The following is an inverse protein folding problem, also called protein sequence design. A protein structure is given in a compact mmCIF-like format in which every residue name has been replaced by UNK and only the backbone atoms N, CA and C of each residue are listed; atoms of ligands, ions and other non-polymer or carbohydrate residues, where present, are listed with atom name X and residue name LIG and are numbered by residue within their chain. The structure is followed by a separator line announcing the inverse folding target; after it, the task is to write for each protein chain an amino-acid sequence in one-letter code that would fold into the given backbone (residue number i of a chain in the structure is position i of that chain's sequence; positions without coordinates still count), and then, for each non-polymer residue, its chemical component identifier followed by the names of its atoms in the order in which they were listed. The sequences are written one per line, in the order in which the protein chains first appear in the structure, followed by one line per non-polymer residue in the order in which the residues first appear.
data_IF_448319974267
#
_entry.id   IF_448319974267
#
_cell.length_a   1.000
_cell.length_b   1.000
_cell.length_c   1.000
_cell.angle_alpha   90.00
_cell.angle_beta   90.00
_cell.angle_gamma   90.00
#
_symmetry.space_group_name_H-M   'P 1'
#
loop_
_entity.id
_entity.type
_entity.pdbx_description
1 polymer ?
#
# COMPACT_ATOMS: atom_id res chain seq x y z
N UNK A 1 6.92 -3.56 23.86
CA UNK A 1 6.85 -2.04 22.78
C UNK A 1 6.07 -2.24 21.52
N UNK A 2 4.73 -1.25 21.48
CA UNK A 2 3.80 -0.98 20.23
C UNK A 2 4.79 -0.50 19.38
N UNK A 3 5.45 -0.98 18.76
CA UNK A 3 5.81 0.24 17.76
C UNK A 3 4.87 0.96 16.49
N UNK A 4 5.16 2.12 16.17
CA UNK A 4 4.44 2.63 15.65
C UNK A 4 4.06 2.17 14.79
N UNK A 5 2.39 2.10 14.34
CA UNK A 5 2.61 1.20 12.64
C UNK A 5 2.82 1.86 11.48
N UNK A 6 3.41 2.85 11.86
CA UNK A 6 4.56 3.53 10.39
C UNK A 6 5.49 3.43 10.25
N UNK A 7 6.24 2.81 11.57
CA UNK A 7 7.87 2.06 11.50
C UNK A 7 7.63 1.06 11.34
N UNK A 8 6.61 0.02 11.71
CA UNK A 8 6.61 -1.04 11.26
C UNK A 8 6.46 -1.45 10.18
N UNK A 9 5.42 -0.91 9.59
CA UNK A 9 4.90 -0.19 7.80
C UNK A 9 6.25 0.23 7.02
N UNK A 10 7.07 1.00 7.46
CA UNK A 10 8.25 1.12 6.87
C UNK A 10 9.09 0.21 6.59
N UNK A 11 9.61 -0.34 8.23
CA UNK A 11 10.20 -1.63 8.05
C UNK A 11 10.35 -2.46 7.16
N UNK A 12 8.57 -2.99 7.22
CA UNK A 12 8.38 -3.70 5.94
C UNK A 12 8.78 -3.91 4.77
N UNK A 13 8.47 -2.34 4.35
CA UNK A 13 8.58 -1.77 2.81
C UNK A 13 10.37 -1.84 2.48
N UNK A 14 10.68 -1.96 3.30
CA UNK A 14 12.48 -2.47 3.07
C UNK A 14 12.85 -3.47 2.72
N UNK A 15 11.95 -4.63 3.10
CA UNK A 15 12.01 -5.73 2.64
C UNK A 15 11.95 -6.53 1.15
N UNK A 16 10.87 -5.27 0.74
CA UNK A 16 10.47 -5.49 -0.57
C UNK A 16 11.23 -4.61 -1.34
N UNK A 17 12.53 -3.91 -0.97
CA UNK A 17 13.49 -3.41 -1.48
C UNK A 17 12.64 -1.86 -1.65
N UNK A 18 11.40 -1.39 -1.16
CA UNK A 18 10.92 0.06 -1.00
C UNK A 18 11.51 1.07 -0.36
N UNK A 19 11.99 1.83 -0.28
CA UNK A 19 13.00 2.30 0.19
C UNK A 19 12.77 4.42 -0.17
N UNK A 20 12.12 4.93 1.21
CA UNK A 20 11.10 6.07 1.26
C UNK A 20 11.46 7.09 2.43
N UNK A 21 11.15 7.84 2.57
CA UNK A 21 10.73 8.70 3.83
C UNK A 21 9.51 7.62 4.16
N UNK A 22 9.66 7.44 5.66
CA UNK A 22 8.60 7.00 6.54
C UNK A 22 7.52 7.42 6.58
N UNK A 23 7.34 8.97 6.75
CA UNK A 23 5.90 9.09 7.12
C UNK A 23 5.10 9.40 5.80
N UNK A 24 5.96 9.94 4.70
CA UNK A 24 5.55 9.85 3.19
C UNK A 24 5.15 8.42 3.15
N UNK A 25 5.63 7.38 3.14
CA UNK A 25 5.14 5.81 2.74
C UNK A 25 3.82 6.06 3.47
N UNK A 26 4.00 6.03 5.04
CA UNK A 26 2.72 5.51 5.99
C UNK A 26 1.67 7.01 5.21
N UNK A 27 1.46 8.18 4.81
CA UNK A 27 0.82 8.73 4.30
C UNK A 27 0.02 7.58 3.18
N UNK A 28 1.20 7.27 1.70
CA UNK A 28 0.20 7.20 0.46
C UNK A 28 -0.05 6.21 1.02
N UNK A 29 0.06 4.81 1.92
CA UNK A 29 -0.56 4.13 2.59
C UNK A 29 -2.32 4.10 3.05
N UNK A 30 -2.27 5.59 4.07
CA UNK A 30 -3.31 5.70 4.23
C UNK A 30 -4.66 6.40 3.67
N UNK A 31 -3.68 6.96 2.40
CA UNK A 31 -4.50 8.01 1.20
C UNK A 31 -5.54 6.84 0.73
N UNK A 32 -4.37 5.02 0.07
CA UNK A 32 -4.80 4.13 -0.65
C UNK A 32 -6.12 3.72 0.12
N UNK A 33 -5.84 3.67 1.79
CA UNK A 33 -6.73 2.96 2.17
C UNK A 33 -8.62 4.40 2.05
N UNK A 34 -7.87 5.80 2.06
CA UNK A 34 -9.22 6.21 2.25
C UNK A 34 -9.55 6.53 0.73
N UNK A 35 -8.72 6.14 -0.06
CA UNK A 35 -9.67 6.16 -1.90
C UNK A 35 -10.14 4.85 -2.15
N UNK A 36 -10.08 3.66 -1.07
CA UNK A 36 -10.76 2.48 -1.63
C UNK A 36 -12.28 3.27 -0.76
N UNK A 37 -12.38 3.50 0.57
CA UNK A 37 -13.69 3.84 1.71
C UNK A 37 -14.41 5.15 0.38
N UNK A 38 -13.82 5.63 0.28
CA UNK A 38 -14.09 6.50 -0.68
C UNK A 38 -14.96 6.04 -2.22
N UNK A 39 -14.46 5.09 -2.52
CA UNK A 39 -14.79 4.09 -4.03
C UNK A 39 -14.37 5.09 -5.16
N UNK A 40 -13.10 5.66 -4.70
CA UNK A 40 -12.41 6.47 -5.80
C UNK A 40 -11.47 5.49 -6.54
N UNK A 41 -10.55 4.48 -6.15
CA UNK A 41 -10.70 3.23 -6.18
C UNK A 41 -11.35 2.26 -6.22
N UNK A 42 -11.95 1.86 -7.43
CA UNK A 42 -13.02 0.79 -7.28
C UNK A 42 -12.35 -0.35 -7.27
N UNK A 43 -11.00 -1.10 -7.44
CA UNK A 43 -10.82 -2.17 -6.78
C UNK A 43 -9.04 -1.73 -6.84
N UNK A 44 -8.19 -3.02 -6.47
CA UNK A 44 -6.71 -3.14 -5.87
C UNK A 44 -5.70 -2.68 -7.04
N UNK A 45 -6.06 -2.77 -8.62
CA UNK A 45 -5.21 -2.41 -9.54
C UNK A 45 -5.44 -0.86 -9.59
N UNK A 46 -6.35 -0.13 -9.36
CA UNK A 46 -6.71 0.98 -9.70
C UNK A 46 -5.84 2.03 -7.69
N UNK A 47 -5.85 1.13 -7.05
CA UNK A 47 -4.96 1.74 -5.66
C UNK A 47 -3.55 0.86 -6.22
N UNK A 48 -2.98 0.18 -6.90
CA UNK A 48 -2.02 -0.32 -6.79
C UNK A 48 -1.35 0.58 -8.04
N UNK A 49 -2.10 0.76 -8.78
CA UNK A 49 -1.58 1.80 -9.66
C UNK A 49 -1.25 3.38 -9.22
N UNK A 50 -2.37 3.50 -8.42
CA UNK A 50 -2.12 5.12 -7.64
C UNK A 50 -0.64 5.08 -6.82
N UNK A 51 -0.35 3.71 -6.05
CA UNK A 51 0.92 3.81 -5.08
C UNK A 51 1.92 3.46 -6.29
N UNK A 52 1.85 3.33 -7.50
CA UNK A 52 3.33 3.12 -8.34
C UNK A 52 3.88 4.26 -9.00
N UNK A 53 2.52 5.26 -8.67
CA UNK A 53 3.12 6.51 -9.32
C UNK A 53 3.35 7.61 -8.52
N UNK A 54 3.77 7.33 -7.17
CA UNK A 54 4.06 7.59 -6.02
C UNK A 54 5.86 7.46 -5.54
N UNK A 55 5.79 5.92 -6.05
CA UNK A 55 6.93 5.29 -5.71
C UNK A 55 8.25 5.84 -6.36
N UNK A 56 9.44 5.80 -6.37
CA UNK A 56 10.89 6.25 -6.93
C UNK A 56 10.67 5.72 -8.48
N UNK A 57 11.28 6.47 -9.15
CA UNK A 57 11.52 5.89 -10.69
C UNK A 57 12.39 4.83 -10.77
N UNK A 58 11.62 3.92 -11.45
CA UNK A 58 12.66 2.75 -11.68
C UNK A 58 12.04 1.60 -10.87
N UNK A 59 10.62 1.70 -9.92
CA UNK A 59 9.95 0.77 -8.90
C UNK A 59 9.41 -0.16 -10.25
N UNK A 60 9.37 -1.35 -9.25
CA UNK A 60 8.07 -2.06 -10.18
C UNK A 60 6.98 -2.55 -9.81
N UNK A 61 6.19 -3.17 -11.05
CA UNK A 61 4.79 -3.16 -10.70
C UNK A 61 3.93 -4.00 -9.25
N UNK A 62 4.83 -5.18 -9.21
CA UNK A 62 5.32 -6.25 -7.89
C UNK A 62 5.72 -5.54 -6.71
N UNK A 63 6.50 -4.57 -6.73
CA UNK A 63 6.53 -3.24 -5.43
C UNK A 63 5.07 -2.67 -4.94
N UNK A 64 4.59 -2.42 -6.31
CA UNK A 64 3.03 -1.19 -5.41
C UNK A 64 2.29 -2.39 -5.75
N UNK A 65 1.91 -3.26 -5.73
CA UNK A 65 1.18 -4.48 -5.00
C UNK A 65 1.37 -5.16 -3.62
N UNK A 66 2.91 -5.30 -3.14
CA UNK A 66 3.96 -5.43 -2.06
C UNK A 66 3.11 -4.36 -1.72
N UNK A 67 3.34 -3.02 -1.58
CA UNK A 67 3.39 -1.69 -0.92
C UNK A 67 1.87 -1.44 -0.54
N UNK A 68 1.04 -1.95 -1.57
CA UNK A 68 -0.72 -1.90 -1.47
C UNK A 68 -0.81 -2.91 -0.33
N UNK A 69 -0.56 -4.20 -0.53
CA UNK A 69 -0.89 -5.17 0.29
C UNK A 69 -0.07 -5.08 1.90
N UNK A 70 0.62 -4.12 2.35
CA UNK A 70 1.18 -3.88 3.40
C UNK A 70 0.22 -3.21 3.92
N UNK A 71 -0.24 -1.73 3.28
CA UNK A 71 -0.93 -0.61 3.42
C UNK A 71 -2.23 -1.15 3.74
N UNK A 72 -2.80 -2.07 3.18
CA UNK A 72 -4.50 -2.74 3.45
C UNK A 72 -3.96 -3.45 5.05
N UNK A 73 -2.97 -4.12 5.04
CA UNK A 73 -2.85 -5.12 6.80
C UNK A 73 -2.74 -3.81 7.71
N UNK A 74 -2.20 -2.71 7.56
CA UNK A 74 -2.05 -2.07 8.46
C UNK A 74 -2.56 -1.31 8.89
N UNK A 75 -3.11 -0.41 7.55
CA UNK A 75 -4.29 0.91 7.60
C UNK A 75 -5.88 0.58 7.66
N UNK A 76 -5.57 -0.41 6.66
CA UNK A 76 -7.43 -1.02 6.62
C UNK A 76 -7.66 -2.47 5.92
N UNK A 77 -7.54 -3.31 6.95
CA UNK A 77 -7.57 -4.44 7.07
C UNK A 77 -8.97 -5.42 6.76
N UNK A 78 -9.38 -4.56 7.05
CA UNK A 78 -11.10 -4.22 6.13
C UNK A 78 -11.24 -4.73 4.83
N UNK A 79 -10.57 -4.05 3.85
CA UNK A 79 -10.76 -3.74 2.64
C UNK A 79 -9.34 -4.91 2.06
N UNK A 80 -8.62 -5.73 2.94
CA UNK A 80 -8.05 -6.99 2.24
C UNK A 80 -8.50 -7.74 1.08
N UNK A 81 -10.36 -7.47 1.34
CA UNK A 81 -10.79 -8.56 0.20
C UNK A 81 -10.67 -7.86 -0.96
N UNK A 82 -10.17 -6.99 -1.44
CA UNK A 82 -9.96 -6.10 -2.59
C UNK A 82 -9.01 -6.96 -3.20
N UNK A 83 -7.52 -7.82 -2.46
CA UNK A 83 -6.78 -8.00 -3.17
C UNK A 83 -7.26 -9.93 -3.78
N UNK A 84 -7.70 -10.33 -2.74
CA UNK A 84 -8.61 -11.92 -3.22
C UNK A 84 -9.47 -11.85 -4.57
N UNK A 85 -9.96 -10.58 -4.74
CA UNK A 85 -10.68 -9.91 -5.56
C UNK A 85 -10.18 -10.28 -6.88
N UNK A 86 -8.87 -9.23 -6.87
CA UNK A 86 -8.14 -9.08 -8.14
C UNK A 86 -7.17 -10.36 -8.57
N UNK A 87 -7.05 -11.14 -7.59
CA UNK A 87 -5.89 -12.48 -7.94
C UNK A 87 -7.02 -13.27 -8.43
N UNK A 88 -8.36 -13.31 -8.87
CA UNK A 88 -9.71 -14.28 -9.40
C UNK A 88 -10.13 -13.66 -10.54
N UNK A 89 -8.79 -12.75 -11.21
CA UNK A 89 -9.58 -12.03 -12.40
C UNK A 89 -8.57 -12.48 -13.40
#
# INVERSE_FOLDING_TARGET
AHADPDTDFANELHTYGIYGQKDYNAWIGKIACKRLYNAVDQDAEKSAKFVFVQLPKGSTTEQAWQFLAAALRTYCPDKLPVLEAAARQ
#
